data_IF_422207788665
#
_entry.id   IF_422207788665
#
_cell.length_a   1.000
_cell.length_b   1.000
_cell.length_c   1.000
_cell.angle_alpha   90.00
_cell.angle_beta   90.00
_cell.angle_gamma   90.00
#
_symmetry.space_group_name_H-M   'P 1'
#
loop_
_entity.id
_entity.type
_entity.pdbx_description
1 polymer ?
#
# COMPACT_ATOMS: atom_id res chain seq x y z
N UNK A 1 -8.64 11.42 -22.67
CA UNK A 1 -7.40 10.80 -23.93
C UNK A 1 -6.14 10.56 -22.57
N UNK A 2 -5.40 11.53 -22.36
CA UNK A 2 -4.20 11.42 -21.41
C UNK A 2 -4.43 10.31 -20.40
N UNK A 3 -5.60 10.46 -19.70
CA UNK A 3 -5.72 9.98 -18.86
C UNK A 3 -5.60 8.39 -19.13
N UNK A 4 -6.54 8.35 -20.02
CA UNK A 4 -6.08 6.54 -19.91
C UNK A 4 -5.14 6.22 -20.62
N UNK A 5 -4.14 7.03 -21.48
CA UNK A 5 -2.98 6.43 -22.23
C UNK A 5 -1.73 6.40 -20.63
N UNK A 6 -2.17 7.47 -19.59
CA UNK A 6 -1.14 7.61 -18.75
C UNK A 6 -1.17 6.88 -17.72
N UNK A 7 -2.43 6.26 -17.97
CA UNK A 7 -2.70 4.78 -16.52
C UNK A 7 -2.18 3.70 -17.18
N UNK A 8 -2.59 3.18 -18.53
CA UNK A 8 -2.06 2.53 -19.79
C UNK A 8 0.05 2.10 -19.22
N UNK A 9 0.55 3.30 -19.76
CA UNK A 9 1.87 3.73 -19.60
C UNK A 9 2.35 3.63 -17.92
N UNK A 10 1.84 3.90 -17.20
CA UNK A 10 2.43 3.50 -15.26
C UNK A 10 1.72 2.15 -15.46
N UNK A 11 0.82 1.53 -15.50
CA UNK A 11 0.87 -0.03 -14.96
C UNK A 11 1.83 -0.71 -15.71
N UNK A 12 1.73 -0.68 -17.43
CA UNK A 12 2.54 -1.29 -17.79
C UNK A 12 4.27 -1.01 -17.53
N UNK A 13 4.74 0.29 -16.91
CA UNK A 13 5.97 0.23 -16.81
C UNK A 13 6.26 -0.28 -15.17
N UNK A 14 5.05 -0.51 -14.03
CA UNK A 14 5.55 -1.33 -12.94
C UNK A 14 5.29 -2.32 -12.93
N UNK A 15 4.89 -2.86 -13.83
CA UNK A 15 4.42 -4.37 -14.15
C UNK A 15 5.65 -4.53 -14.88
N UNK A 16 6.28 -4.08 -15.81
CA UNK A 16 8.09 -4.51 -16.69
C UNK A 16 8.62 -4.14 -15.67
N UNK A 17 9.00 -3.00 -14.76
CA UNK A 17 9.42 -2.98 -13.57
C UNK A 17 9.73 -4.17 -12.65
N UNK A 18 9.02 -4.85 -12.45
CA UNK A 18 8.74 -5.87 -11.55
C UNK A 18 9.23 -7.10 -11.75
N UNK A 19 9.07 -7.36 -13.22
CA UNK A 19 9.88 -8.38 -13.95
C UNK A 19 10.96 -8.56 -13.79
N UNK A 20 11.68 -6.90 -14.51
CA UNK A 20 13.00 -7.07 -14.71
C UNK A 20 13.92 -6.80 -13.13
N UNK A 21 13.00 -6.51 -12.47
CA UNK A 21 14.09 -6.46 -10.56
C UNK A 21 14.00 -7.88 -10.37
N UNK A 22 12.94 -8.83 -10.32
CA UNK A 22 12.75 -10.10 -9.70
C UNK A 22 12.85 -11.45 -10.67
N UNK A 23 12.73 -11.37 -12.12
CA UNK A 23 12.59 -12.25 -12.60
C UNK A 23 11.85 -13.82 -12.47
N UNK A 24 11.04 -13.91 -11.39
CA UNK A 24 10.54 -15.00 -10.63
C UNK A 24 9.09 -15.04 -11.73
N UNK A 25 8.06 -16.51 -11.56
CA UNK A 25 6.93 -16.51 -12.33
C UNK A 25 5.92 -15.85 -11.67
N UNK A 26 6.18 -15.06 -10.03
CA UNK A 26 5.31 -14.03 -9.41
C UNK A 26 5.63 -13.19 -10.59
N UNK A 27 6.11 -12.86 -10.83
CA UNK A 27 6.33 -11.43 -11.42
C UNK A 27 5.78 -11.41 -12.72
N UNK A 28 6.68 -12.17 -13.50
CA UNK A 28 5.77 -12.15 -14.87
C UNK A 28 4.09 -12.29 -14.72
N UNK A 29 3.43 -13.38 -14.30
CA UNK A 29 2.14 -13.32 -14.06
C UNK A 29 1.78 -11.84 -13.50
N UNK A 30 2.23 -11.71 -12.47
CA UNK A 30 2.06 -9.81 -12.13
C UNK A 30 2.21 -8.61 -13.24
N UNK A 31 3.17 -8.72 -14.10
CA UNK A 31 3.75 -8.46 -14.94
C UNK A 31 2.37 -8.13 -16.08
N UNK A 32 1.86 -9.73 -16.80
CA UNK A 32 0.52 -10.23 -17.23
C UNK A 32 -0.53 -8.76 -17.06
N UNK A 33 -0.86 -9.57 -15.65
CA UNK A 33 -2.04 -8.69 -14.82
C UNK A 33 -2.16 -7.03 -14.88
N UNK A 34 -1.19 -6.44 -14.66
CA UNK A 34 -0.65 -5.08 -14.77
C UNK A 34 -0.89 -4.39 -16.11
N UNK A 35 -0.43 -5.58 -16.84
CA UNK A 35 -0.41 -4.99 -18.50
C UNK A 35 -1.96 -4.97 -18.86
N UNK A 36 -2.79 -5.95 -18.57
CA UNK A 36 -4.20 -6.16 -18.87
C UNK A 36 -5.01 -4.96 -18.21
N UNK A 37 -4.68 -4.73 -16.36
CA UNK A 37 -5.26 -3.62 -16.87
C UNK A 37 -4.86 -2.40 -17.22
N UNK A 38 -4.12 -2.13 -17.60
CA UNK A 38 -3.61 -0.96 -18.46
C UNK A 38 -4.58 -0.93 -20.04
N UNK A 39 -4.77 -1.92 -20.21
CA UNK A 39 -5.05 -2.58 -21.85
C UNK A 39 -6.51 -1.90 -21.50
N UNK A 40 -7.29 -2.40 -20.61
CA UNK A 40 -8.82 -2.09 -19.90
C UNK A 40 -8.61 -0.64 -19.32
N UNK A 41 -8.01 0.22 -19.00
CA UNK A 41 -8.34 1.08 -18.41
C UNK A 41 -8.45 2.21 -19.91
N UNK A 42 -6.96 1.68 -20.86
CA UNK A 42 -6.65 2.86 -22.33
C UNK A 42 -8.36 2.44 -22.96
N UNK A 43 -9.00 1.24 -22.70
CA UNK A 43 -9.68 0.37 -23.85
C UNK A 43 -11.15 1.63 -23.60
N UNK A 44 -11.57 1.47 -22.16
CA UNK A 44 -12.48 2.15 -21.59
C UNK A 44 -12.70 3.89 -22.29
N UNK A 45 -11.29 4.23 -21.82
CA UNK A 45 -11.68 5.83 -22.51
C UNK A 45 -11.72 6.03 -23.75
N UNK A 46 -10.52 5.01 -24.31
CA UNK A 46 -10.76 4.54 -26.19
C UNK A 46 -12.24 4.85 -26.29
N UNK A 47 -13.23 4.01 -26.12
CA UNK A 47 -14.37 3.69 -26.09
C UNK A 47 -15.60 4.71 -25.54
N UNK A 48 -14.95 5.29 -25.03
CA UNK A 48 -16.30 7.18 -24.06
C UNK A 48 -16.02 8.24 -25.41
N UNK A 49 -14.19 8.05 -25.99
CA UNK A 49 -14.40 8.99 -26.72
C UNK A 49 -14.73 9.08 -28.69
N UNK A 50 -14.91 7.54 -28.82
CA UNK A 50 -14.84 6.69 -30.34
C UNK A 50 -16.43 6.52 -31.08
N UNK A 51 -16.93 6.07 -29.43
CA UNK A 51 -18.20 5.39 -29.55
C UNK A 51 -17.92 3.59 -30.40
N UNK A 52 -16.58 3.61 -30.17
CA UNK A 52 -16.02 1.66 -30.90
C UNK A 52 -16.59 0.83 -30.68
N UNK A 53 -16.85 0.34 -31.06
CA UNK A 53 -17.63 -1.30 -30.47
C UNK A 53 -16.28 -2.16 -30.71
N UNK A 54 -15.35 -2.31 -31.21
CA UNK A 54 -14.23 -2.74 -30.97
C UNK A 54 -13.44 -2.48 -29.73
N UNK A 55 -13.10 -1.09 -29.14
CA UNK A 55 -12.67 -1.09 -28.24
C UNK A 55 -13.20 -0.87 -26.80
N UNK A 56 -14.67 -1.31 -27.03
CA UNK A 56 -15.71 -1.75 -26.11
C UNK A 56 -15.45 -3.06 -25.57
N UNK A 57 -14.98 -3.78 -26.81
CA UNK A 57 -14.79 -5.49 -26.94
C UNK A 57 -13.60 -5.79 -26.10
N UNK A 58 -12.83 -4.77 -26.15
CA UNK A 58 -11.15 -5.18 -25.92
C UNK A 58 -10.86 -4.86 -24.32
N UNK A 59 -12.36 -3.63 -23.69
CA UNK A 59 -12.70 -3.30 -22.16
C UNK A 59 -12.54 -4.83 -21.77
N UNK A 60 -13.68 -5.62 -22.36
CA UNK A 60 -13.68 -7.06 -21.98
C UNK A 60 -12.37 -8.03 -21.51
N UNK A 61 -11.89 -7.76 -22.73
CA UNK A 61 -10.64 -8.73 -23.03
C UNK A 61 -9.56 -8.31 -22.03
N UNK A 62 -8.97 -7.12 -21.57
CA UNK A 62 -8.80 -6.74 -20.59
C UNK A 62 -9.04 -7.19 -19.50
N UNK A 63 -10.54 -7.19 -18.72
CA UNK A 63 -10.37 -7.59 -17.85
C UNK A 63 -10.47 -9.40 -17.50
N UNK A 64 -10.63 -10.04 -18.71
CA UNK A 64 -10.41 -11.22 -18.60
C UNK A 64 -9.05 -11.65 -18.33
N UNK A 65 -8.01 -10.88 -18.50
CA UNK A 65 -6.90 -12.03 -18.97
C UNK A 65 -6.21 -11.09 -17.33
N UNK A 66 -7.14 -9.90 -16.69
CA UNK A 66 -6.45 -9.59 -15.84
C UNK A 66 -7.04 -10.04 -14.62
N UNK A 67 -8.02 -10.83 -14.59
CA UNK A 67 -8.83 -11.43 -13.55
C UNK A 67 -8.45 -12.94 -13.52
N UNK A 68 -8.28 -13.31 -14.71
CA UNK A 68 -7.35 -14.68 -14.91
C UNK A 68 -6.24 -14.73 -14.24
N UNK A 69 -5.50 -13.82 -14.52
CA UNK A 69 -4.11 -13.45 -14.40
C UNK A 69 -3.84 -13.23 -12.25
N UNK A 70 -4.84 -12.28 -12.35
CA UNK A 70 -4.69 -12.41 -10.26
C UNK A 70 -5.13 -13.96 -9.31
N UNK A 71 -5.64 -14.40 -10.25
CA UNK A 71 -6.74 -15.79 -9.67
C UNK A 71 -4.90 -16.83 -9.49
N UNK A 72 -4.46 -16.54 -10.46
CA UNK A 72 -2.78 -17.71 -11.05
C UNK A 72 -1.67 -17.02 -10.76
N UNK A 73 -2.14 -15.26 -10.02
CA UNK A 73 -1.32 -15.12 -9.21
C UNK A 73 -1.02 -15.38 -7.77
N UNK A 74 -2.79 -15.50 -7.11
CA UNK A 74 -3.14 -15.35 -6.02
C UNK A 74 -2.49 -17.46 -5.81
N UNK A 75 -2.80 -18.11 -6.64
CA UNK A 75 -1.92 -19.60 -6.35
C UNK A 75 -0.13 -19.64 -6.26
N UNK A 76 0.63 -18.84 -6.82
CA UNK A 76 2.01 -19.23 -6.67
C UNK A 76 2.19 -18.00 -5.39
N UNK A 77 1.94 -16.61 -5.14
CA UNK A 77 2.38 -15.71 -4.15
C UNK A 77 1.89 -16.09 -3.11
N UNK A 78 2.71 -16.20 -2.00
CA UNK A 78 4.02 -15.61 -2.13
C UNK A 78 5.01 -16.60 -2.04
N UNK A 79 6.11 -16.62 -2.44
CA UNK A 79 7.80 -17.61 -2.46
C UNK A 79 7.79 -18.80 -3.57
N UNK A 80 7.25 -18.29 -5.01
CA UNK A 80 7.91 -18.45 -5.98
C UNK A 80 7.07 -20.39 -5.81
N UNK A 81 6.23 -20.56 -5.55
CA UNK A 81 5.77 -22.27 -5.41
C UNK A 81 5.38 -22.43 -7.13
N UNK A 82 5.77 -23.97 -7.35
CA UNK A 82 5.69 -24.32 -8.50
C UNK A 82 4.44 -25.16 -8.93
N UNK A 83 3.72 -24.20 -9.67
CA UNK A 83 2.57 -25.20 -10.37
C UNK A 83 2.67 -26.40 -11.50
N UNK A 84 1.86 -27.14 -10.80
CA UNK A 84 1.44 -28.06 -12.28
C UNK A 84 1.06 -27.30 -13.72
N UNK A 85 1.36 -28.55 -14.86
CA UNK A 85 1.18 -28.02 -15.74
C UNK A 85 -0.30 -28.09 -16.07
N UNK A 86 -1.27 -28.91 -15.48
CA UNK A 86 -2.04 -29.22 -15.94
C UNK A 86 -3.34 -28.13 -14.76
N UNK A 87 -2.93 -27.49 -13.89
CA UNK A 87 -3.49 -26.86 -12.81
C UNK A 87 -3.40 -25.52 -14.15
N UNK A 88 -2.07 -25.00 -14.26
CA UNK A 88 -1.95 -24.43 -14.85
C UNK A 88 -2.80 -23.90 -16.48
N UNK A 89 -3.12 -25.00 -17.17
CA UNK A 89 -4.01 -24.98 -18.37
C UNK A 89 -5.29 -25.06 -17.73
N UNK A 90 -5.61 -25.45 -16.55
CA UNK A 90 -7.03 -25.42 -15.71
C UNK A 90 -7.85 -24.16 -16.14
N UNK A 91 -6.42 -23.09 -15.87
CA UNK A 91 -6.96 -22.11 -14.78
C UNK A 91 -7.23 -20.79 -15.60
N UNK A 92 -6.58 -21.13 -16.95
CA UNK A 92 -6.26 -20.43 -18.28
C UNK A 92 -7.41 -20.38 -19.20
N UNK A 93 -7.81 -22.01 -19.32
CA UNK A 93 -9.24 -22.34 -20.43
C UNK A 93 -10.29 -21.60 -20.23
N UNK A 94 -10.57 -21.02 -18.86
CA UNK A 94 -12.28 -20.72 -19.21
C UNK A 94 -11.42 -18.93 -19.57
N UNK A 95 -10.60 -18.37 -18.96
CA UNK A 95 -9.88 -16.61 -19.78
C UNK A 95 -9.87 -16.38 -20.97
N UNK A 96 -9.11 -17.92 -21.37
CA UNK A 96 -9.02 -18.00 -23.07
C UNK A 96 -10.59 -18.37 -23.57
N UNK A 97 -11.30 -19.07 -23.01
CA UNK A 97 -12.64 -18.68 -23.75
C UNK A 97 -13.51 -17.70 -23.79
N UNK A 98 -13.28 -17.10 -22.36
CA UNK A 98 -14.01 -15.85 -22.15
C UNK A 98 -13.31 -14.83 -23.43
N UNK A 99 -12.06 -15.02 -23.53
CA UNK A 99 -11.27 -13.87 -24.60
C UNK A 99 -11.77 -13.83 -25.93
N UNK A 100 -12.12 -15.21 -26.48
CA UNK A 100 -12.48 -15.14 -27.53
C UNK A 100 -14.11 -15.12 -27.67
N UNK A 101 -14.76 -15.25 -26.60
CA UNK A 101 -16.33 -14.60 -26.71
C UNK A 101 -16.75 -13.26 -26.42
N UNK A 102 -15.38 -12.80 -26.29
CA UNK A 102 -15.37 -11.36 -26.07
C UNK A 102 -15.57 -10.25 -27.04
N UNK A 103 -14.84 -10.86 -28.81
CA UNK A 103 -15.21 -10.02 -29.42
C UNK A 103 -16.41 -10.79 -30.59
N UNK A 104 -17.76 -11.47 -29.91
CA UNK A 104 -18.68 -11.72 -30.35
C UNK A 104 -19.95 -11.19 -30.11
N UNK A 105 -21.04 -11.15 -30.86
CA UNK A 105 -22.40 -10.43 -30.38
C UNK A 105 -22.85 -11.37 -29.83
N UNK A 106 -22.32 -12.40 -28.66
CA UNK A 106 -22.59 -13.17 -27.69
C UNK A 106 -22.68 -12.31 -26.50
N UNK A 107 -21.68 -11.96 -26.12
CA UNK A 107 -20.49 -11.18 -25.19
C UNK A 107 -21.44 -9.69 -25.43
N UNK A 108 -21.52 -8.85 -26.04
CA UNK A 108 -21.60 -7.51 -26.58
C UNK A 108 -22.25 -6.75 -28.06
N UNK A 109 -23.76 -7.17 -28.55
CA UNK A 109 -23.87 -6.35 -29.63
C UNK A 109 -23.82 -5.19 -30.22
N UNK A 110 -23.79 -4.22 -29.19
CA UNK A 110 -23.62 -2.61 -29.27
C UNK A 110 -23.56 -1.88 -28.38
N UNK A 111 -22.82 -0.76 -28.84
CA UNK A 111 -22.66 0.11 -27.43
C UNK A 111 -22.99 1.42 -27.92
N UNK A 112 -23.83 2.05 -27.17
CA UNK A 112 -23.71 3.62 -27.03
C UNK A 112 -23.68 4.27 -26.12
N UNK A 113 -23.12 5.83 -26.44
CA UNK A 113 -22.54 6.33 -25.17
C UNK A 113 -23.09 7.46 -25.26
N UNK A 114 -23.87 7.38 -23.69
CA UNK A 114 -25.31 8.48 -23.22
C UNK A 114 -24.68 9.16 -22.28
N UNK A 115 -24.28 10.29 -22.47
CA UNK A 115 -24.06 11.59 -20.86
C UNK A 115 -22.48 10.62 -20.61
N UNK A 116 -21.86 10.66 -21.35
CA UNK A 116 -20.33 9.92 -21.14
C UNK A 116 -20.75 8.56 -20.40
N UNK A 117 -21.57 7.86 -20.61
CA UNK A 117 -21.45 7.00 -19.70
C UNK A 117 -22.14 5.55 -20.62
N UNK A 118 -21.60 4.19 -21.13
CA UNK A 118 -21.52 3.40 -21.94
C UNK A 118 -22.63 2.87 -21.43
N UNK A 119 -24.01 2.59 -22.39
CA UNK A 119 -24.70 1.49 -22.38
C UNK A 119 -24.61 0.78 -23.20
N UNK A 120 -24.36 -0.76 -23.31
CA UNK A 120 -24.22 -1.85 -23.79
C UNK A 120 -25.45 -2.47 -24.26
N UNK A 121 -25.71 -3.33 -25.19
CA UNK A 121 -26.55 -4.14 -25.06
C UNK A 121 -25.71 -5.49 -25.55
N UNK A 122 -26.14 -5.71 -24.29
CA UNK A 122 -25.11 -7.35 -23.79
C UNK A 122 -25.63 -8.31 -24.57
N UNK A 123 -25.16 -9.31 -25.15
CA UNK A 123 -25.66 -11.30 -25.11
C UNK A 123 -25.74 -12.07 -24.35
N UNK A 124 -26.05 -13.21 -24.17
CA UNK A 124 -26.92 -13.93 -23.44
C UNK A 124 -25.27 -14.31 -22.63
N UNK A 125 -24.15 -14.59 -23.51
CA UNK A 125 -23.09 -14.88 -22.36
C UNK A 125 -22.29 -13.79 -21.20
N UNK A 126 -22.91 -12.85 -21.08
CA UNK A 126 -22.79 -11.43 -20.29
C UNK A 126 -22.96 -12.39 -18.59
N UNK A 127 -24.10 -13.00 -18.91
CA UNK A 127 -24.15 -13.28 -17.28
C UNK A 127 -22.81 -14.25 -16.88
N UNK A 128 -22.89 -15.28 -17.59
CA UNK A 128 -21.91 -16.31 -17.07
C UNK A 128 -20.38 -15.54 -17.08
N UNK A 129 -20.08 -14.50 -17.79
CA UNK A 129 -18.58 -13.61 -17.59
C UNK A 129 -19.03 -12.98 -16.24
N UNK A 130 -20.12 -12.20 -15.97
CA UNK A 130 -19.86 -11.60 -14.67
C UNK A 130 -19.96 -13.10 -13.53
N UNK A 131 -20.34 -13.81 -13.53
CA UNK A 131 -20.04 -14.67 -12.73
C UNK A 131 -18.44 -15.39 -12.69
N UNK A 132 -18.39 -15.41 -13.66
CA UNK A 132 -16.80 -16.07 -14.30
C UNK A 132 -16.14 -14.69 -13.65
N UNK A 133 -16.49 -13.55 -13.52
CA UNK A 133 -15.45 -12.56 -12.80
C UNK A 133 -15.72 -12.72 -11.32
N UNK A 134 -16.37 -12.79 -10.73
CA UNK A 134 -16.90 -12.97 -9.20
C UNK A 134 -16.42 -14.35 -8.53
N UNK A 135 -16.26 -15.34 -9.42
CA UNK A 135 -15.59 -16.62 -8.75
C UNK A 135 -14.34 -16.74 -9.03
N UNK A 136 -13.78 -15.83 -10.05
CA UNK A 136 -12.02 -16.11 -10.33
C UNK A 136 -11.71 -14.75 -8.78
N UNK A 137 -12.04 -13.94 -8.54
CA UNK A 137 -11.74 -12.71 -7.79
C UNK A 137 -12.40 -13.04 -6.49
N UNK A 138 -13.15 -13.86 -6.45
CA UNK A 138 -13.65 -14.38 -4.74
C UNK A 138 -12.38 -15.58 -4.40
N UNK A 139 -12.17 -16.51 -5.35
CA UNK A 139 -11.16 -17.26 -5.34
C UNK A 139 -10.02 -16.56 -5.07
N UNK A 140 -9.41 -15.86 -5.73
CA UNK A 140 -8.30 -15.15 -5.11
C UNK A 140 -7.97 -14.08 -4.51
N UNK A 141 -8.75 -13.87 -3.57
CA UNK A 141 -9.10 -13.26 -2.54
C UNK A 141 -9.16 -14.66 -1.24
N UNK A 142 -9.80 -15.76 -1.72
CA UNK A 142 -9.80 -16.34 -0.53
C UNK A 142 -8.71 -17.77 -0.50
N UNK A 143 -8.04 -17.85 -1.57
CA UNK A 143 -6.45 -18.36 -1.53
C UNK A 143 -5.39 -17.33 -1.00
N UNK A 144 -5.55 -15.91 -1.15
CA UNK A 144 -4.71 -15.24 -0.38
C UNK A 144 -5.04 -15.05 0.99
N UNK A 145 -6.07 -15.12 1.50
CA UNK A 145 -6.34 -15.44 2.90
C UNK A 145 -6.16 -16.72 3.55
N UNK A 146 -6.63 -17.71 2.89
CA UNK A 146 -5.84 -18.84 3.23
C UNK A 146 -4.60 -19.01 3.50
N UNK A 147 -3.79 -18.74 2.75
CA UNK A 147 -2.06 -18.26 2.75
C UNK A 147 -1.89 -17.69 4.19
N UNK A 148 -2.38 -16.38 4.09
CA UNK A 148 -2.58 -15.23 5.11
C UNK A 148 -2.44 -15.98 7.00
N UNK A 149 -3.49 -16.67 6.53
CA UNK A 149 -3.51 -17.73 7.58
C UNK A 149 -2.27 -18.39 8.51
N UNK A 150 -1.73 -19.14 7.44
CA UNK A 150 -0.61 -20.66 7.25
C UNK A 150 0.65 -19.92 6.83
N UNK A 151 1.03 -19.14 6.76
CA UNK A 151 2.25 -18.01 6.23
C UNK A 151 3.13 -17.91 7.45
N UNK A 152 4.40 -18.07 7.45
CA UNK A 152 5.04 -16.98 8.27
C UNK A 152 5.32 -15.87 8.15
N UNK A 153 5.83 -14.77 9.25
CA UNK A 153 5.43 -13.89 9.38
C UNK A 153 6.19 -12.95 8.61
N UNK A 154 7.35 -13.25 7.89
CA UNK A 154 7.80 -12.59 6.68
C UNK A 154 6.77 -12.17 5.42
N UNK A 155 6.38 -13.51 5.37
CA UNK A 155 5.40 -14.30 3.94
C UNK A 155 3.83 -13.25 4.59
N UNK A 156 3.41 -13.13 5.98
CA UNK A 156 1.97 -12.27 6.31
C UNK A 156 2.08 -10.97 6.09
N UNK A 157 3.41 -10.32 5.93
CA UNK A 157 3.68 -8.81 5.38
C UNK A 157 3.36 -9.12 4.22
N UNK A 158 4.03 -9.38 3.28
CA UNK A 158 4.00 -9.66 1.76
C UNK A 158 2.62 -9.49 1.70
N UNK A 159 1.98 -10.46 2.53
CA UNK A 159 0.55 -11.00 1.53
C UNK A 159 -0.51 -9.90 2.60
N UNK A 160 -0.30 -8.95 3.60
CA UNK A 160 -0.70 -8.15 3.65
C UNK A 160 -0.57 -6.59 3.17
N UNK A 161 0.55 -6.43 2.15
CA UNK A 161 0.78 -5.40 1.39
C UNK A 161 0.01 -5.54 0.33
N UNK A 162 -0.55 -7.11 -0.71
CA UNK A 162 -1.42 -7.18 -1.61
C UNK A 162 -2.88 -6.98 -1.41
N UNK A 163 -2.98 -7.56 -0.30
CA UNK A 163 -4.39 -7.03 0.09
C UNK A 163 -4.60 -6.34 0.55
N UNK A 164 -3.75 -5.06 1.17
CA UNK A 164 -3.63 -4.01 1.35
C UNK A 164 -3.61 -3.09 -0.29
N UNK A 165 -3.35 -3.35 -1.17
CA UNK A 165 -3.51 -3.04 -2.76
C UNK A 165 -4.86 -3.36 -3.06
N UNK A 166 -5.10 -4.57 -3.09
CA UNK A 166 -6.08 -4.94 -3.37
C UNK A 166 -7.92 -4.19 -2.63
N UNK A 167 -7.64 -4.23 -0.85
CA UNK A 167 -8.90 -3.30 -0.78
C UNK A 167 -8.88 -1.37 -1.15
N UNK A 168 -7.58 -1.02 -1.17
CA UNK A 168 -7.73 0.04 -1.45
C UNK A 168 -7.90 0.29 -2.94
N UNK A 169 -7.74 -0.44 -4.10
CA UNK A 169 -8.60 -0.40 -5.29
C UNK A 169 -9.84 -0.56 -5.27
N UNK A 170 -9.94 -1.99 -4.59
CA UNK A 170 -11.68 -2.27 -4.78
C UNK A 170 -12.63 -2.08 -4.46
N UNK A 171 -12.75 -1.17 -3.17
CA UNK A 171 -13.34 -0.99 -2.07
C UNK A 171 -13.84 0.56 -2.64
N UNK A 172 -12.74 1.52 -2.82
CA UNK A 172 -13.33 2.69 -3.53
C UNK A 172 -14.43 2.29 -5.02
N UNK A 173 -13.38 1.36 -5.95
CA UNK A 173 -14.15 0.84 -7.17
C UNK A 173 -15.31 0.92 -6.82
N UNK A 174 -15.92 0.00 -5.91
CA UNK A 174 -17.39 -0.76 -5.95
C UNK A 174 -17.96 0.69 -5.31
N UNK A 175 -17.72 1.35 -4.18
CA UNK A 175 -18.78 2.64 -4.02
C UNK A 175 -18.44 3.70 -5.01
N UNK A 176 -17.96 3.91 -6.02
CA UNK A 176 -17.97 4.33 -7.06
C UNK A 176 -19.15 4.05 -8.32
N UNK A 177 -19.19 2.81 -8.38
CA UNK A 177 -19.67 1.98 -9.79
C UNK A 177 -21.02 1.46 -9.34
N UNK A 178 -20.84 0.80 -8.27
CA UNK A 178 -22.22 -0.16 -7.77
C UNK A 178 -22.59 0.88 -6.50
N UNK A 179 -22.51 1.36 -5.50
CA UNK A 179 -23.04 1.92 -4.58
C UNK A 179 -23.50 3.27 -5.05
N UNK A 180 -22.82 3.95 -5.30
CA UNK A 180 -23.44 5.30 -6.27
C UNK A 180 -24.65 5.20 -6.74
N UNK A 181 -23.96 4.35 -7.81
CA UNK A 181 -25.25 4.49 -8.83
C UNK A 181 -26.50 3.65 -8.87
N UNK A 182 -26.64 2.88 -7.52
CA UNK A 182 -27.22 2.47 -7.29
C UNK A 182 -28.46 3.13 -6.21
N UNK A 183 -27.95 3.61 -5.25
CA UNK A 183 -28.20 4.19 -3.79
C UNK A 183 -28.71 5.62 -4.39
N UNK A 184 -27.61 6.27 -4.97
CA UNK A 184 -27.72 7.95 -5.29
C UNK A 184 -28.01 8.29 -6.84
N UNK A 185 -28.37 7.09 -7.81
CA UNK A 185 -28.33 7.67 -8.84
C UNK A 185 -27.49 8.57 -9.76
N UNK A 186 -25.85 7.99 -9.15
CA UNK A 186 -24.69 8.96 -9.10
C UNK A 186 -23.74 8.45 -10.31
N UNK A 187 -23.48 8.61 -11.33
CA UNK A 187 -22.72 7.86 -12.12
C UNK A 187 -21.67 9.01 -12.17
N UNK A 188 -21.55 10.02 -11.53
CA UNK A 188 -20.35 11.16 -11.82
C UNK A 188 -18.77 10.68 -11.66
N UNK A 189 -19.07 9.70 -11.12
CA UNK A 189 -17.61 8.70 -10.02
C UNK A 189 -17.21 7.48 -10.92
N UNK A 190 -17.96 7.27 -11.91
CA UNK A 190 -17.16 6.09 -12.81
C UNK A 190 -16.04 6.04 -13.41
N UNK A 191 -15.92 7.35 -13.76
CA UNK A 191 -14.77 7.61 -14.50
C UNK A 191 -13.09 6.99 -13.70
N UNK A 192 -13.94 6.82 -12.02
CA UNK A 192 -12.25 7.12 -10.93
C UNK A 192 -11.99 5.71 -11.20
N UNK A 193 -12.63 4.62 -11.49
CA UNK A 193 -11.70 3.07 -11.31
C UNK A 193 -10.84 2.94 -12.06
N UNK A 194 -10.24 3.20 -13.41
CA UNK A 194 -9.37 3.13 -13.98
C UNK A 194 -7.81 3.42 -12.88
N UNK A 195 -7.88 4.78 -12.37
CA UNK A 195 -7.03 5.52 -11.52
C UNK A 195 -6.59 4.41 -10.78
N UNK A 196 -7.72 3.94 -9.76
CA UNK A 196 -7.89 3.21 -8.18
C UNK A 196 -6.74 1.80 -8.80
N UNK A 197 -6.61 1.27 -10.12
CA UNK A 197 -5.92 -0.01 -10.64
C UNK A 197 -4.54 0.68 -10.33
N UNK A 198 -3.94 1.32 -10.47
CA UNK A 198 -2.66 2.08 -10.03
C UNK A 198 -2.36 1.57 -8.57
N UNK A 199 -2.89 2.22 -7.71
CA UNK A 199 -2.57 2.14 -5.99
C UNK A 199 -2.55 0.39 -5.93
N UNK A 200 -3.26 -0.57 -6.48
CA UNK A 200 -3.45 -1.81 -6.21
C UNK A 200 -1.93 -2.15 -7.50
N UNK A 201 -1.80 -1.90 -8.16
CA UNK A 201 -0.11 -2.29 -8.68
C UNK A 201 1.10 -1.49 -8.16
N UNK A 202 1.01 -0.50 -7.49
CA UNK A 202 2.41 -0.08 -6.72
C UNK A 202 1.90 -0.98 -5.31
N UNK A 203 1.01 -1.52 -4.64
CA UNK A 203 1.40 -2.22 -3.64
C UNK A 203 1.65 -3.67 -3.77
N UNK A 204 0.85 -4.27 -4.66
CA UNK A 204 1.32 -5.62 -5.01
C UNK A 204 3.13 -5.61 -5.64
N UNK A 205 3.32 -4.87 -6.57
CA UNK A 205 4.74 -4.70 -7.27
C UNK A 205 5.88 -4.55 -6.19
N UNK A 206 6.07 -3.51 -4.55
CA UNK A 206 6.40 -3.66 -3.98
C UNK A 206 6.55 -4.85 -3.24
N UNK A 207 5.17 -5.79 -2.59
CA UNK A 207 5.50 -6.56 -2.33
C UNK A 207 6.10 -7.72 -3.06
N UNK A 208 6.02 -7.96 -4.36
CA UNK A 208 6.83 -8.58 -5.30
C UNK A 208 8.22 -8.07 -4.66
N UNK A 209 8.68 -6.70 -4.84
CA UNK A 209 10.39 -6.44 -5.27
C UNK A 209 10.98 -6.46 -3.80
N UNK A 210 10.64 -5.91 -3.10
CA UNK A 210 11.16 -5.66 -1.37
C UNK A 210 11.41 -7.17 -0.67
N UNK A 211 12.52 -7.03 -0.36
CA UNK A 211 12.83 -8.35 0.65
C UNK A 211 12.89 -8.31 1.75
N UNK A 212 12.60 -7.24 2.17
CA UNK A 212 12.74 -6.43 3.85
C UNK A 212 11.50 -5.55 4.16
N UNK A 213 10.04 -6.16 4.30
CA UNK A 213 9.15 -5.50 4.58
C UNK A 213 9.16 -4.82 5.46
N UNK A 214 8.61 -3.80 5.89
CA UNK A 214 8.19 -2.65 7.20
C UNK A 214 6.77 -3.85 7.56
N UNK A 215 6.88 -4.18 8.93
CA UNK A 215 5.68 -5.13 9.42
C UNK A 215 4.24 -4.22 8.99
N UNK A 216 3.69 -4.68 8.30
CA UNK A 216 1.83 -3.87 7.45
C UNK A 216 1.64 -3.34 8.64
N UNK A 217 1.13 -4.00 9.66
CA UNK A 217 0.61 -3.32 11.13
C UNK A 217 1.29 -2.15 11.01
N UNK A 218 2.50 -1.67 11.19
CA UNK A 218 3.16 -0.31 11.34
C UNK A 218 2.49 0.86 10.03
N UNK A 219 2.78 0.11 8.79
CA UNK A 219 2.19 0.63 7.59
C UNK A 219 0.76 0.70 7.97
N UNK A 220 -0.02 0.11 8.14
CA UNK A 220 -1.48 0.61 9.05
C UNK A 220 -2.25 1.69 9.57
N UNK A 221 -1.26 1.52 10.83
CA UNK A 221 -1.07 2.33 11.94
C UNK A 221 -0.76 3.38 11.29
N UNK A 222 0.40 3.98 10.89
CA UNK A 222 0.73 4.71 10.56
C UNK A 222 0.19 5.80 9.00
N UNK A 223 -0.11 4.96 8.72
CA UNK A 223 -1.17 5.14 7.59
C UNK A 223 -2.74 5.55 7.49
N UNK A 224 -2.98 5.13 8.62
CA UNK A 224 -4.56 5.50 9.46
C UNK A 224 -4.50 6.78 9.96
N UNK A 225 -3.29 6.79 11.20
CA UNK A 225 -2.83 8.21 11.55
C UNK A 225 -2.76 9.50 10.67
N UNK A 226 -2.24 9.23 9.63
CA UNK A 226 -1.53 10.29 8.83
C UNK A 226 -2.99 10.63 7.67
N UNK A 227 -3.64 9.43 7.62
CA UNK A 227 -4.94 9.55 6.98
C UNK A 227 -5.81 10.46 7.53
N UNK A 228 -6.48 10.12 8.65
CA UNK A 228 -6.96 10.98 9.37
C UNK A 228 -6.06 12.32 9.71
N UNK A 229 -5.02 12.63 9.75
CA UNK A 229 -4.61 14.03 10.27
C UNK A 229 -5.26 14.33 8.92
N UNK A 230 -4.48 14.31 8.09
CA UNK A 230 -5.15 14.39 6.08
C UNK A 230 -6.37 15.13 6.16
N UNK A 231 -7.25 14.00 6.66
CA UNK A 231 -8.88 14.53 7.04
C UNK A 231 -9.14 15.69 7.49
N UNK A 232 -8.82 15.17 8.64
CA UNK A 232 -8.76 16.85 9.42
C UNK A 232 -8.53 17.97 8.76
N UNK A 233 -7.08 17.97 8.31
CA UNK A 233 -6.48 19.53 7.59
C UNK A 233 -7.81 19.28 6.44
N UNK A 234 -7.74 18.55 5.52
CA UNK A 234 -8.62 18.69 4.58
C UNK A 234 -9.88 19.36 4.64
N UNK A 235 -10.67 18.58 5.85
CA UNK A 235 -12.25 18.81 6.19
C UNK A 235 -11.76 20.48 6.93
N UNK A 236 -11.06 20.79 7.57
CA UNK A 236 -11.07 22.26 8.02
C UNK A 236 -10.63 23.05 7.18
N UNK A 237 -10.18 22.74 6.10
CA UNK A 237 -9.76 23.67 4.73
C UNK A 237 -11.08 24.00 4.46
N UNK A 238 -11.81 22.94 3.90
CA UNK A 238 -13.18 22.33 3.16
C UNK A 238 -14.38 23.29 3.29
N UNK A 239 -14.26 23.25 5.28
CA UNK A 239 -15.25 24.47 5.92
C UNK A 239 -14.99 25.33 5.73
N UNK A 240 -13.40 25.43 6.12
CA UNK A 240 -13.17 27.06 5.89
C UNK A 240 -13.94 27.75 4.22
N UNK A 241 -13.00 26.93 2.98
CA UNK A 241 -13.69 27.38 2.03
C UNK A 241 -15.21 27.21 1.58
N UNK A 242 -15.70 26.48 2.15
CA UNK A 242 -17.70 26.45 2.24
C UNK A 242 -18.20 27.89 2.73
N UNK A 243 -17.41 27.93 4.52
CA UNK A 243 -17.93 29.25 4.90
C UNK A 243 -17.68 30.60 4.23
N UNK A 244 -16.43 30.83 3.61
CA UNK A 244 -16.54 31.77 3.34
C UNK A 244 -17.30 32.15 1.81
N UNK A 245 -17.53 30.88 1.18
CA UNK A 245 -18.42 30.96 -0.44
C UNK A 245 -19.88 31.08 0.13
N UNK A 246 -20.24 30.15 1.43
CA UNK A 246 -21.54 31.04 2.11
C UNK A 246 -22.17 32.21 2.71
N UNK A 247 -20.71 32.88 3.37
CA UNK A 247 -20.60 34.57 3.55
C UNK A 247 -21.09 35.20 2.25
N UNK A 248 -19.91 35.29 1.42
CA UNK A 248 -19.72 35.80 0.50
C UNK A 248 -20.12 35.68 -0.93
N UNK A 249 -21.12 34.71 -1.31
CA UNK A 249 -21.77 34.32 -2.39
C UNK A 249 -23.08 35.13 -3.00
N UNK A 250 -23.22 36.18 -1.97
CA UNK A 250 -24.57 36.89 -1.92
C UNK A 250 -23.84 38.40 -2.62
N UNK A 251 -22.95 38.29 -3.18
CA UNK A 251 -22.46 39.96 -4.22
C UNK A 251 -21.65 39.42 -5.33
N UNK A 252 -22.00 40.02 -6.34
CA UNK A 252 -21.43 40.71 -7.75
C UNK A 252 -20.03 39.99 -8.21
N UNK A 253 -19.68 39.55 -9.43
CA UNK A 253 -18.39 39.00 -9.97
C UNK A 253 -16.90 39.40 -9.60
N UNK A 254 -16.75 40.89 -8.49
CA UNK A 254 -15.83 41.09 -7.82
C UNK A 254 -15.75 40.56 -6.86
N UNK A 255 -16.49 39.55 -5.99
CA UNK A 255 -16.66 39.02 -5.14
C UNK A 255 -16.30 37.47 -4.94
N UNK A 256 -16.49 36.81 -6.33
CA UNK A 256 -15.63 35.61 -6.88
C UNK A 256 -14.17 36.09 -6.39
N UNK A 257 -13.56 36.68 -7.53
CA UNK A 257 -12.01 36.64 -7.52
C UNK A 257 -11.21 37.46 -5.69
N UNK A 258 -12.23 37.69 -4.68
CA UNK A 258 -12.03 38.57 -3.72
C UNK A 258 -12.10 36.99 -2.47
N UNK A 259 -13.04 36.34 -3.31
CA UNK A 259 -13.11 35.09 -2.37
C UNK A 259 -11.78 34.20 -2.62
N UNK A 260 -11.40 33.71 -3.79
CA UNK A 260 -10.88 32.94 -4.42
C UNK A 260 -9.68 33.49 -3.70
N UNK A 261 -9.09 34.99 -3.67
CA UNK A 261 -7.52 35.04 -3.42
C UNK A 261 -7.69 35.35 -1.55
N UNK A 262 -9.00 35.48 -0.98
CA UNK A 262 -8.76 35.14 0.55
C UNK A 262 -8.52 33.50 0.90
N UNK A 263 -9.57 32.94 -0.11
CA UNK A 263 -9.11 31.42 0.35
C UNK A 263 -7.84 30.87 -0.01
N UNK A 264 -7.56 31.81 -0.93
CA UNK A 264 -5.64 30.96 -1.31
C UNK A 264 -4.92 31.32 -0.04
N UNK A 265 -4.96 32.73 0.21
CA UNK A 265 -4.12 33.30 1.17
C UNK A 265 -4.35 32.71 2.60
N UNK A 266 -5.39 31.84 2.93
CA UNK A 266 -6.08 31.23 3.97
C UNK A 266 -5.27 29.46 4.06
N UNK A 267 -5.60 29.26 2.62
CA UNK A 267 -4.66 28.28 2.29
C UNK A 267 -3.24 28.25 2.66
N UNK A 268 -2.50 28.99 1.93
CA UNK A 268 -0.95 29.44 2.33
C UNK A 268 -0.48 29.39 3.64
N UNK A 269 -1.18 30.68 4.57
CA UNK A 269 -1.21 30.76 5.79
C UNK A 269 -1.69 29.82 6.89
N UNK A 270 -2.84 29.64 6.66
CA UNK A 270 -3.30 28.71 7.61
C UNK A 270 -3.03 27.12 7.65
N UNK A 271 -3.08 26.51 6.56
CA UNK A 271 -2.05 24.99 6.38
C UNK A 271 -1.36 24.86 6.94
N UNK A 272 0.13 25.55 7.06
CA UNK A 272 1.26 25.16 7.68
C UNK A 272 1.19 25.21 9.09
N UNK A 273 0.28 25.99 9.64
CA UNK A 273 0.02 26.47 11.38
C UNK A 273 -0.49 24.98 11.85
N UNK A 274 -1.54 24.47 11.09
CA UNK A 274 -1.77 23.73 11.39
C UNK A 274 -1.43 22.12 11.08
N UNK A 275 -1.00 21.98 9.96
CA UNK A 275 0.47 21.17 9.99
C UNK A 275 0.88 20.80 10.99
N UNK A 276 1.65 22.05 11.40
CA UNK A 276 2.88 21.63 12.52
C UNK A 276 2.38 21.29 14.08
N UNK A 277 1.02 22.19 13.86
CA UNK A 277 0.68 21.97 15.36
C UNK A 277 0.17 19.71 15.44
N UNK A 278 -0.78 19.64 14.58
CA UNK A 278 -0.97 18.31 14.28
C UNK A 278 0.06 17.26 14.32
N UNK A 279 1.06 17.43 13.67
CA UNK A 279 2.64 16.74 13.23
C UNK A 279 3.40 16.93 14.81
N UNK A 280 3.11 17.53 15.63
CA UNK A 280 3.59 17.81 17.45
C UNK A 280 2.63 16.89 18.04
N UNK A 281 1.14 16.77 18.23
CA UNK A 281 0.86 16.17 18.70
C UNK A 281 0.74 14.42 18.08
N UNK A 282 0.90 14.48 17.21
CA UNK A 282 1.03 13.31 16.85
C UNK A 282 2.35 12.49 17.17
N UNK A 283 3.70 13.38 17.16
CA UNK A 283 4.87 13.02 17.11
C UNK A 283 5.00 12.80 18.52
N UNK A 284 4.53 13.38 19.25
CA UNK A 284 4.38 12.88 20.94
C UNK A 284 3.54 12.12 21.18
N UNK A 285 2.60 11.72 20.45
CA UNK A 285 1.48 10.10 20.77
C UNK A 285 2.19 8.51 19.91
N UNK A 286 2.61 9.16 19.12
CA UNK A 286 3.11 8.37 18.21
C UNK A 286 4.78 7.77 18.21
N UNK A 287 5.43 8.86 18.32
CA UNK A 287 6.89 8.53 18.37
C UNK A 287 7.38 8.08 20.10
N UNK A 288 6.74 8.41 20.90
CA UNK A 288 6.72 7.69 22.48
C UNK A 288 7.56 6.69 21.97
N UNK A 289 7.65 5.34 21.25
CA UNK A 289 8.28 4.09 20.87
C UNK A 289 9.29 4.02 19.80
N UNK A 290 9.50 5.18 19.18
CA UNK A 290 10.65 5.04 17.93
C UNK A 290 11.89 6.35 18.71
N UNK A 291 12.91 5.66 19.51
CA UNK A 291 13.97 6.09 20.64
C UNK A 291 14.08 7.44 19.96
N UNK A 292 13.65 8.46 20.93
CA UNK A 292 14.33 9.58 20.82
C UNK A 292 15.89 9.59 21.31
N UNK A 293 16.58 8.52 19.79
CA UNK A 293 18.11 8.28 19.97
C UNK A 293 18.94 9.48 20.87
N UNK A 294 18.59 10.66 20.33
CA UNK A 294 18.91 12.09 20.83
C UNK A 294 18.93 12.01 22.12
N UNK A 295 17.67 11.98 23.00
CA UNK A 295 17.58 11.77 24.10
C UNK A 295 18.09 10.63 25.19
N UNK A 296 18.27 9.68 24.45
CA UNK A 296 19.28 8.16 24.57
C UNK A 296 20.51 8.69 24.78
N UNK A 297 21.22 9.01 23.85
CA UNK A 297 22.29 9.06 23.87
C UNK A 297 22.64 10.61 24.86
N UNK A 298 22.59 11.30 24.84
CA UNK A 298 22.18 12.35 25.92
C UNK A 298 22.10 12.15 27.16
N UNK A 299 22.05 11.47 27.42
CA UNK A 299 21.44 10.32 28.70
C UNK A 299 22.48 9.66 29.22
N UNK A 300 23.30 9.22 27.87
CA UNK A 300 24.62 8.41 28.46
C UNK A 300 25.49 8.75 28.30
N UNK A 301 25.24 10.25 26.94
CA UNK A 301 26.59 11.28 27.45
C UNK A 301 26.94 11.72 28.57
N UNK A 302 25.44 12.00 29.58
CA UNK A 302 25.49 12.46 31.04
C UNK A 302 26.10 11.43 32.10
N UNK A 303 25.22 10.24 32.09
CA UNK A 303 26.14 8.85 32.59
C UNK A 303 27.39 8.87 32.55
N UNK A 304 28.39 9.27 31.42
CA UNK A 304 29.61 8.83 31.46
C UNK A 304 30.78 10.27 32.06
N UNK A 305 29.79 11.49 31.53
CA UNK A 305 30.70 12.15 32.44
C UNK A 305 30.22 12.77 33.64
N UNK A 306 29.29 12.79 34.08
CA UNK A 306 28.69 12.92 35.66
C UNK A 306 29.49 11.99 36.53
N UNK A 307 29.96 10.81 36.38
CA UNK A 307 30.34 9.93 37.48
C UNK A 307 31.80 9.26 36.80
N UNK A 308 32.71 9.35 38.07
CA UNK A 308 34.19 9.16 37.93
C UNK A 308 33.98 7.35 38.23
N UNK A 309 33.58 6.34 39.09
CA UNK A 309 33.60 5.21 39.15
C UNK A 309 33.02 4.31 38.01
N UNK A 310 33.72 3.24 37.25
CA UNK A 310 33.17 2.70 36.51
C UNK A 310 32.04 1.97 36.80
N UNK A 311 31.68 1.25 38.38
CA UNK A 311 30.54 0.89 38.32
C UNK A 311 30.06 1.47 38.63
N UNK A 312 29.55 2.59 39.11
CA UNK A 312 28.17 3.58 38.77
C UNK A 312 28.22 3.76 36.80
N UNK A 313 29.13 4.51 36.37
CA UNK A 313 28.88 4.18 34.89
C UNK A 313 28.06 3.01 34.27
N UNK A 314 28.45 1.76 34.37
CA UNK A 314 28.02 0.58 34.04
C UNK A 314 26.68 0.38 34.30
N UNK A 315 26.41 0.65 35.63
CA UNK A 315 25.07 0.34 36.02
C UNK A 315 23.95 1.46 35.57
N UNK A 316 24.24 2.75 35.73
CA UNK A 316 23.56 3.86 35.03
C UNK A 316 23.08 3.44 33.55
N UNK A 317 24.02 2.98 32.59
CA UNK A 317 24.29 3.03 31.37
C UNK A 317 23.39 1.43 31.30
N UNK A 318 23.82 0.74 31.93
CA UNK A 318 23.12 -0.64 31.91
C UNK A 318 21.24 -0.34 31.73
N UNK A 319 21.16 0.58 32.99
CA UNK A 319 19.21 0.81 32.88
C UNK A 319 18.96 1.58 31.80
N UNK A 320 19.82 2.44 31.55
CA UNK A 320 19.13 3.34 30.12
C UNK A 320 19.28 2.86 28.99
N UNK A 321 19.92 1.54 28.81
CA UNK A 321 19.69 0.47 27.61
C UNK A 321 19.13 -0.46 27.59
N UNK A 322 18.48 -1.33 29.20
CA UNK A 322 17.92 -2.32 29.29
C UNK A 322 16.77 -1.12 28.96
N UNK A 323 15.79 -0.14 29.30
CA UNK A 323 15.34 0.42 29.49
C UNK A 323 14.57 0.95 28.18
N UNK A 324 15.88 1.63 27.10
CA UNK A 324 15.75 1.97 25.98
C UNK A 324 15.11 0.56 25.06
N UNK A 325 16.29 -0.31 24.81
CA UNK A 325 16.36 -1.67 24.26
C UNK A 325 15.12 -2.26 24.38
N UNK A 326 14.11 -2.11 25.88
CA UNK A 326 13.74 -3.21 25.99
C UNK A 326 13.78 -4.90 26.28
N UNK A 327 15.34 -5.00 26.51
CA UNK A 327 15.77 -6.10 27.13
C UNK A 327 15.71 -6.52 28.54
N UNK A 328 15.35 -7.58 28.31
CA UNK A 328 15.49 -8.16 29.82
C UNK A 328 16.51 -8.08 30.73
N UNK A 329 17.92 -8.70 30.12
CA UNK A 329 19.08 -7.98 30.65
C UNK A 329 19.78 -7.76 29.90
N UNK A 330 20.83 -6.50 30.75
CA UNK A 330 22.08 -6.07 30.35
C UNK A 330 23.26 -6.21 30.67
N UNK A 331 24.26 -6.75 30.39
CA UNK A 331 25.51 -7.34 31.31
C UNK A 331 26.72 -6.53 30.48
N UNK A 332 27.67 -5.84 30.99
CA UNK A 332 29.05 -4.97 31.05
C UNK A 332 30.35 -6.25 31.30
N UNK A 333 30.94 -7.14 30.44
CA UNK A 333 31.33 -7.61 31.13
C UNK A 333 33.40 -7.60 30.36
N UNK A 334 34.33 -6.97 31.15
CA UNK A 334 35.33 -6.29 31.04
C UNK A 334 36.43 -7.66 31.39
N UNK A 335 37.43 -7.85 29.52
CA UNK A 335 38.12 -8.94 30.53
C UNK A 335 38.31 -10.05 29.31
N UNK A 336 38.47 -11.48 29.46
CA UNK A 336 38.25 -12.30 28.80
C UNK A 336 37.50 -13.36 28.78
N UNK A 337 36.40 -13.17 30.41
CA UNK A 337 35.48 -13.78 30.42
C UNK A 337 34.07 -13.52 30.05
N UNK A 338 33.31 -13.92 29.16
CA UNK A 338 32.25 -13.65 28.22
C UNK A 338 31.83 -14.88 28.92
N UNK A 339 30.08 -14.49 29.71
CA UNK A 339 29.33 -15.54 29.78
C UNK A 339 28.58 -16.09 28.68
N UNK A 340 28.59 -17.29 28.11
CA UNK A 340 28.21 -17.97 27.25
C UNK A 340 26.51 -18.26 27.51
N UNK A 341 25.55 -17.54 27.63
CA UNK A 341 24.33 -17.86 27.20
C UNK A 341 23.66 -17.82 25.65
N UNK A 342 23.18 -18.62 25.51
CA UNK A 342 22.86 -19.31 24.24
C UNK A 342 21.73 -18.19 23.55
N UNK A 343 21.22 -16.99 23.65
CA UNK A 343 20.06 -16.27 23.38
C UNK A 343 20.68 -14.97 23.46
N UNK A 344 21.79 -14.71 23.38
CA UNK A 344 22.32 -12.76 23.61
C UNK A 344 22.99 -12.50 22.61
N UNK A 345 22.87 -11.35 22.16
CA UNK A 345 23.65 -10.56 21.32
C UNK A 345 24.84 -10.31 21.73
N UNK A 346 26.23 -10.13 21.29
CA UNK A 346 27.02 -9.64 22.21
C UNK A 346 27.83 -8.44 21.34
N UNK A 347 28.21 -7.01 21.75
CA UNK A 347 28.83 -6.02 21.01
C UNK A 347 30.15 -6.00 21.55
N UNK A 348 30.84 -5.57 20.99
CA UNK A 348 32.47 -5.39 21.33
C UNK A 348 32.57 -4.05 22.03
N UNK A 349 32.79 -3.67 23.14
CA UNK A 349 33.47 -2.34 23.40
C UNK A 349 34.83 -1.96 22.60
N UNK A 350 35.46 -1.69 22.07
CA UNK A 350 36.77 -0.59 22.06
C UNK A 350 37.05 0.00 22.07
N UNK A 351 38.19 0.05 22.30
CA UNK A 351 38.76 1.47 23.24
C UNK A 351 40.22 1.53 22.25
N UNK A 352 40.65 2.64 20.79
CA UNK A 352 41.64 2.63 19.92
C UNK A 352 42.12 1.47 19.62
N UNK A 353 40.86 0.78 18.47
CA UNK A 353 40.64 -0.32 17.85
C UNK A 353 41.27 -1.62 18.66
N UNK A 354 41.53 -1.60 20.35
CA UNK A 354 41.75 -2.61 20.87
C UNK A 354 40.38 -3.35 21.66
N UNK A 355 40.07 -4.16 21.68
CA UNK A 355 38.69 -5.40 22.45
C UNK A 355 39.17 -4.89 23.79
N UNK A 356 38.13 -3.78 24.84
CA UNK A 356 38.61 -4.28 26.08
C UNK A 356 37.21 -4.71 26.52
N UNK A 357 36.06 -5.12 26.44
CA UNK A 357 35.31 -5.93 26.64
C UNK A 357 33.75 -6.26 25.77
N UNK A 358 33.00 -6.67 26.04
CA UNK A 358 31.76 -6.53 25.32
C UNK A 358 30.34 -6.24 26.55
N UNK A 359 29.79 -5.71 25.85
CA UNK A 359 28.26 -5.28 26.22
C UNK A 359 27.21 -6.75 25.59
N UNK A 360 26.62 -7.42 26.42
CA UNK A 360 26.00 -8.77 26.20
C UNK A 360 24.87 -8.23 26.24
N UNK A 361 23.00 -8.43 25.25
CA UNK A 361 22.04 -8.18 25.43
C UNK A 361 21.19 -9.25 25.35
N UNK A 362 20.56 -9.49 26.19
CA UNK A 362 19.34 -10.91 27.04
C UNK A 362 18.50 -10.42 25.80
N UNK A 363 16.88 -11.17 26.19
CA UNK A 363 15.88 -10.94 25.35
C UNK A 363 15.12 -10.25 25.13
N UNK A 364 14.46 -9.69 24.24
CA UNK A 364 13.64 -8.80 23.83
C UNK A 364 12.83 -8.67 24.75
N UNK A 365 11.72 -7.79 25.66
CA UNK A 365 11.26 -8.01 26.28
C UNK A 365 9.86 -8.24 25.37
N UNK A 366 9.53 -7.68 24.21
CA UNK A 366 8.92 -8.23 22.87
C UNK A 366 8.52 -9.15 22.57
N UNK A 367 9.26 -10.46 22.82
CA UNK A 367 9.64 -11.50 22.24
C UNK A 367 10.46 -11.52 20.59
N UNK A 368 10.29 -10.10 20.12
CA UNK A 368 11.33 -10.12 18.80
C UNK A 368 12.81 -10.18 18.70
N UNK A 369 13.25 -10.50 17.66
CA UNK A 369 14.89 -10.32 17.22
C UNK A 369 15.31 -8.88 17.59
N UNK A 370 16.45 -8.65 18.00
CA UNK A 370 17.07 -7.34 17.77
C UNK A 370 17.46 -7.06 16.33
N UNK A 371 17.02 -5.81 15.87
CA UNK A 371 16.96 -5.18 14.41
C UNK A 371 18.68 -4.66 14.00
N UNK A 372 18.35 -4.25 12.80
CA UNK A 372 20.16 -3.10 12.55
C UNK A 372 20.15 -2.09 13.04
N UNK A 373 19.02 -1.29 13.83
CA UNK A 373 19.24 0.25 13.93
C UNK A 373 19.23 -0.24 15.79
N UNK A 374 18.93 -1.31 16.52
CA UNK A 374 19.04 -1.75 17.59
C UNK A 374 20.53 -1.99 17.46
N UNK A 375 21.69 -2.65 17.23
CA UNK A 375 23.12 -2.61 16.74
C UNK A 375 23.40 -1.22 16.09
#
# INVERSE_FOLDING_TARGET
MYLGIFIFLLNTLLGVMTVYKKRTLESFIFGTFACSFGLWAFSIQYTVLTGSLFWCRTTFLGAIIGIGSLFLFSTVFPGNKKISFSKFLLIIFLPTLFSIASYTDLMLRSVTVVDRSLVGTFGPIMNFYQLFILTYFSGSIYTIFKKYKNSSYQEKNKIGYALLGISLSVGPAIITNVVLPLCFNNNSFNGISPVLSIIMVVFISYAIIRHQFLDIKVVIQRGLIYSILLSVITGTYLVLVFSFEYLFSKSNETSIFISALITTLVGIFGVPPLKKYFQKKTDKIFFKNAYDYREVLGSLTDALNTNIALDSITEKTADILKQSLKAETVIFSFGKNTPKEDSCISLPIQSNKKNIGNLTLGKKRSGDKYNKEDM
#
